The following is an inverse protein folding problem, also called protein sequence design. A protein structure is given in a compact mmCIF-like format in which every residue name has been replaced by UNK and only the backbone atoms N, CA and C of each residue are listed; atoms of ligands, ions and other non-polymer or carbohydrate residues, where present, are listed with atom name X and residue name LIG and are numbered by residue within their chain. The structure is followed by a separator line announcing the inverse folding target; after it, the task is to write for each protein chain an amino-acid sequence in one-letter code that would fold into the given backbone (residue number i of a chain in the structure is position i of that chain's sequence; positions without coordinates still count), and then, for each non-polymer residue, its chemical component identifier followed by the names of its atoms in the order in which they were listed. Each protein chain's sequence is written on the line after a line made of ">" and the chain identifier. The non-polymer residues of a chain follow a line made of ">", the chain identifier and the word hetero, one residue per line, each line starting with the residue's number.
data_IF_611146012738
#
_entry.id   IF_611146012738
#
_cell.length_a   1.000
_cell.length_b   1.000
_cell.length_c   1.000
_cell.angle_alpha   90.00
_cell.angle_beta   90.00
_cell.angle_gamma   90.00
#
_symmetry.space_group_name_H-M   'P 1'
#
loop_
_entity.id
_entity.type
_entity.pdbx_description
1 polymer ?
#
# COMPACT_ATOMS: atom_id res chain seq x y z
N UNK A 1 -4.00 -26.07 4.32
CA UNK A 1 -5.86 -25.90 3.84
C UNK A 1 -6.55 -26.90 2.74
N UNK A 2 -7.53 -28.00 3.41
CA UNK A 2 -7.78 -28.93 2.72
C UNK A 2 -8.68 -28.10 0.93
N UNK A 3 -8.09 -28.92 0.24
CA UNK A 3 -8.38 -28.53 -1.75
C UNK A 3 -9.77 -29.15 -1.76
N UNK A 4 -10.06 -28.06 -2.69
CA UNK A 4 -11.55 -28.59 -2.52
C UNK A 4 -11.65 -29.46 -3.44
N UNK A 5 -12.59 -30.58 -3.88
CA UNK A 5 -12.58 -31.58 -4.85
C UNK A 5 -12.19 -31.39 -5.95
N UNK A 6 -12.49 -30.11 -6.65
CA UNK A 6 -12.97 -29.56 -8.25
C UNK A 6 -11.31 -28.84 -8.49
N UNK A 7 -10.69 -28.17 -7.33
CA UNK A 7 -8.79 -27.89 -7.31
C UNK A 7 -8.30 -29.14 -7.87
N UNK A 8 -8.61 -30.38 -7.09
CA UNK A 8 -7.61 -31.80 -7.12
C UNK A 8 -7.90 -32.20 -8.55
N UNK A 9 -8.67 -32.13 -8.73
CA UNK A 9 -9.21 -32.93 -10.47
C UNK A 9 -8.32 -31.61 -11.31
N UNK A 10 -8.00 -30.52 -11.43
CA UNK A 10 -7.10 -29.70 -12.41
C UNK A 10 -5.69 -30.45 -11.78
N UNK A 11 -5.61 -31.53 -11.98
CA UNK A 11 -3.95 -31.90 -11.87
C UNK A 11 -2.56 -31.32 -12.65
N UNK A 12 -2.07 -30.53 -12.35
CA UNK A 12 -1.36 -29.48 -12.76
C UNK A 12 0.11 -29.48 -12.48
N UNK A 13 0.91 -30.01 -13.36
CA UNK A 13 2.37 -30.48 -12.84
C UNK A 13 3.56 -29.68 -11.82
N UNK A 14 3.99 -30.21 -10.98
CA UNK A 14 5.42 -29.13 -10.21
C UNK A 14 5.06 -27.38 -9.30
N UNK A 15 3.45 -26.99 -9.65
CA UNK A 15 2.85 -26.05 -9.26
C UNK A 15 2.43 -26.48 -7.86
N UNK A 16 3.13 -26.16 -6.62
CA UNK A 16 2.13 -26.22 -5.21
C UNK A 16 0.91 -25.47 -5.11
N UNK A 17 -0.47 -26.01 -5.47
CA UNK A 17 -1.44 -25.82 -5.42
C UNK A 17 -2.34 -24.52 -4.91
N UNK A 18 -2.56 -23.81 -5.70
CA UNK A 18 -3.52 -22.52 -5.45
C UNK A 18 -4.32 -22.85 -4.76
N UNK A 19 -4.49 -21.67 -3.67
CA UNK A 19 -5.79 -21.56 -2.53
C UNK A 19 -6.93 -21.16 -3.64
N UNK A 20 -8.09 -22.78 -3.29
CA UNK A 20 -9.17 -22.89 -4.09
C UNK A 20 -9.76 -21.19 -4.24
N UNK A 21 -10.64 -20.88 -5.35
CA UNK A 21 -11.85 -19.89 -5.43
C UNK A 21 -12.62 -19.27 -3.84
N UNK A 22 -12.86 -20.21 -3.30
CA UNK A 22 -13.42 -20.66 -2.21
C UNK A 22 -12.73 -20.60 -0.85
N UNK A 23 -11.00 -20.55 -0.63
CA UNK A 23 -9.85 -20.60 -0.12
C UNK A 23 -9.22 -18.76 0.00
N UNK A 24 -9.15 -18.36 1.66
CA UNK A 24 -8.73 -16.85 1.23
C UNK A 24 -6.63 -17.15 1.07
N UNK A 25 -6.15 -16.20 0.83
CA UNK A 25 -4.82 -16.05 0.22
C UNK A 25 -4.71 -15.77 2.00
N UNK A 26 -5.17 -14.77 2.70
CA UNK A 26 -4.66 -14.65 3.50
C UNK A 26 -5.66 -14.60 4.95
N UNK A 27 -5.86 -15.21 6.34
CA UNK A 27 -7.24 -15.62 7.37
C UNK A 27 -7.83 -14.66 7.55
N UNK A 28 -6.49 -13.56 8.08
CA UNK A 28 -6.82 -12.00 8.67
C UNK A 28 -5.57 -11.68 8.81
N UNK A 29 -5.63 -10.31 9.25
CA UNK A 29 -4.68 -9.08 9.50
C UNK A 29 -4.65 -8.98 11.06
N UNK A 30 -5.88 -9.46 11.82
CA UNK A 30 -6.46 -8.50 13.33
C UNK A 30 -5.32 -9.14 14.57
N UNK A 31 -4.66 -10.41 14.26
CA UNK A 31 -4.63 -11.23 15.48
C UNK A 31 -3.02 -10.09 15.37
N UNK A 32 -2.45 -10.23 13.96
CA UNK A 32 -0.86 -9.52 13.84
C UNK A 32 -0.73 -7.84 14.11
N UNK A 33 -2.02 -7.64 14.44
CA UNK A 33 -1.98 -5.50 14.49
C UNK A 33 -2.36 -5.65 15.54
N UNK A 34 -3.22 -6.54 16.29
CA UNK A 34 -3.68 -6.84 18.14
C UNK A 34 -2.47 -5.62 18.92
N UNK A 35 -1.50 -5.64 18.81
CA UNK A 35 -0.49 -4.96 19.50
C UNK A 35 -1.01 -3.04 19.05
N UNK A 36 -1.24 -2.81 17.87
CA UNK A 36 -1.48 -1.12 17.49
C UNK A 36 -3.23 -0.94 17.17
N UNK A 37 -3.65 0.15 18.17
CA UNK A 37 -5.44 0.68 18.30
C UNK A 37 -5.44 1.77 17.86
N UNK A 38 -5.97 1.93 16.46
CA UNK A 38 -6.35 3.04 15.54
C UNK A 38 -7.12 3.62 16.55
N UNK A 39 -6.89 4.92 17.19
CA UNK A 39 -8.00 5.80 17.87
C UNK A 39 -8.16 7.11 17.53
N UNK A 40 -7.49 7.75 15.71
CA UNK A 40 -7.85 8.79 15.20
C UNK A 40 -7.32 8.53 13.92
N UNK A 41 -7.49 9.22 12.77
CA UNK A 41 -6.79 8.85 11.82
C UNK A 41 -5.48 9.91 11.70
N UNK A 42 -5.03 10.48 12.82
CA UNK A 42 -3.49 11.20 13.06
C UNK A 42 -2.86 10.60 14.57
N UNK A 43 -4.13 9.47 15.65
CA UNK A 43 -3.60 8.71 16.58
C UNK A 43 -3.62 7.46 16.52
N UNK A 44 -2.40 6.74 17.18
CA UNK A 44 -2.53 5.19 17.18
C UNK A 44 -1.99 5.10 18.66
N UNK A 45 -2.24 3.77 19.03
CA UNK A 45 -1.85 3.07 20.25
C UNK A 45 -1.09 2.44 19.97
N UNK A 46 0.83 2.09 20.28
CA UNK A 46 1.41 1.30 20.11
C UNK A 46 1.22 0.20 21.98
N UNK A 47 0.67 -0.48 21.65
CA UNK A 47 1.22 -1.76 23.12
C UNK A 47 2.49 -2.96 23.17
N UNK A 48 2.87 -2.20 24.12
CA UNK A 48 4.66 -2.74 24.08
C UNK A 48 4.62 -3.35 25.85
N UNK A 49 4.27 -4.70 26.18
CA UNK A 49 4.49 -5.34 27.24
C UNK A 49 3.61 -5.06 28.26
N UNK A 50 3.91 -4.26 29.25
CA UNK A 50 2.86 -3.49 29.75
C UNK A 50 2.33 -2.04 29.54
N UNK A 51 3.04 -1.13 28.57
CA UNK A 51 2.66 0.35 28.76
C UNK A 51 2.02 0.51 27.34
N UNK A 52 1.23 1.13 27.20
CA UNK A 52 0.48 1.51 25.79
C UNK A 52 1.15 2.81 25.69
N UNK A 53 1.54 3.72 24.18
CA UNK A 53 2.13 4.69 23.46
C UNK A 53 1.57 5.08 23.13
N UNK A 54 1.00 6.61 22.67
CA UNK A 54 -0.11 6.90 22.00
C UNK A 54 1.06 7.94 20.76
N UNK A 55 1.16 7.28 19.73
CA UNK A 55 1.96 8.09 18.83
C UNK A 55 0.59 9.22 18.12
N UNK A 56 1.16 10.49 17.26
CA UNK A 56 0.17 11.12 17.38
C UNK A 56 1.11 12.08 15.84
N UNK A 57 0.44 12.12 14.86
CA UNK A 57 1.46 12.23 13.53
C UNK A 57 -0.04 13.28 12.82
N UNK A 58 0.18 14.41 13.32
CA UNK A 58 -1.13 15.08 12.96
C UNK A 58 -0.97 16.59 11.65
N UNK A 59 -1.18 16.41 10.35
CA UNK A 59 -1.36 17.43 9.56
C UNK A 59 -2.60 18.44 9.42
N UNK A 60 -3.24 18.44 10.42
CA UNK A 60 -4.24 18.75 10.26
C UNK A 60 -3.93 20.08 11.77
N UNK A 61 -2.88 20.03 11.78
CA UNK A 61 -2.55 21.00 13.32
C UNK A 61 -2.71 22.77 13.02
N UNK A 62 -2.33 22.51 11.37
CA UNK A 62 -2.29 24.30 10.58
C UNK A 62 -3.58 24.23 9.89
N UNK A 63 -4.45 23.53 10.54
CA UNK A 63 -5.34 23.73 9.38
C UNK A 63 -6.07 23.12 8.18
N UNK A 64 -7.15 22.55 7.70
CA UNK A 64 -7.44 21.64 7.30
C UNK A 64 -7.37 22.08 5.69
N UNK A 65 -7.33 23.76 5.28
CA UNK A 65 -7.13 24.06 3.94
C UNK A 65 -5.91 23.64 3.50
N UNK A 66 -4.66 23.54 4.77
CA UNK A 66 -3.30 23.58 4.94
C UNK A 66 -2.97 22.23 3.98
N UNK A 67 -3.64 21.40 5.19
CA UNK A 67 -3.25 19.69 4.76
C UNK A 67 -4.13 19.27 3.48
N UNK A 68 -5.00 19.55 3.49
CA UNK A 68 -5.61 19.29 1.73
C UNK A 68 -4.54 19.91 0.68
N UNK A 69 -4.12 20.77 0.81
CA UNK A 69 -3.39 21.58 -0.49
C UNK A 69 -1.97 21.05 -0.26
N UNK A 70 -1.33 20.93 0.95
CA UNK A 70 -0.07 20.64 1.04
C UNK A 70 0.76 19.08 1.39
N UNK A 71 -0.70 18.36 2.29
CA UNK A 71 -0.13 17.19 2.46
C UNK A 71 -0.84 15.92 2.00
N UNK A 72 -0.71 15.02 2.12
CA UNK A 72 -1.05 13.83 1.43
C UNK A 72 -2.50 13.09 2.78
N UNK A 73 -3.50 13.33 2.60
CA UNK A 73 -4.76 13.14 3.68
C UNK A 73 -5.78 12.20 3.19
N UNK A 74 -6.13 10.88 4.08
CA UNK A 74 -7.10 10.34 3.85
C UNK A 74 -8.51 10.80 3.09
N UNK A 75 -9.09 9.49 2.09
CA UNK A 75 -10.32 9.53 1.39
C UNK A 75 -11.61 10.94 2.24
N UNK A 76 -11.75 10.11 3.51
CA UNK A 76 -12.79 10.70 4.59
C UNK A 76 -12.64 11.98 4.75
N UNK A 77 -11.77 12.83 4.47
CA UNK A 77 -11.45 14.34 4.16
C UNK A 77 -12.08 15.21 3.40
N UNK A 78 -12.50 14.01 2.19
CA UNK A 78 -12.74 14.88 0.98
C UNK A 78 -14.61 14.98 0.73
N UNK A 79 -14.85 13.71 1.43
CA UNK A 79 -16.39 13.36 1.82
C UNK A 79 -17.30 14.00 2.03
N UNK A 80 -17.97 15.08 1.10
CA UNK A 80 -18.90 16.02 1.38
C UNK A 80 -20.46 15.28 2.34
N UNK A 81 -20.55 16.31 3.27
CA UNK A 81 -21.89 15.75 3.95
C UNK A 81 -22.96 15.42 3.16
N UNK A 82 -22.82 15.17 1.90
CA UNK A 82 -23.98 14.81 0.92
C UNK A 82 -23.56 13.68 0.29
N UNK A 83 -24.55 13.13 0.34
CA UNK A 83 -23.70 11.37 0.37
C UNK A 83 -24.11 10.78 -1.19
N UNK A 84 -24.65 12.08 -2.25
CA UNK A 84 -24.65 11.37 -3.44
C UNK A 84 -24.07 10.58 -4.40
N UNK A 85 -23.61 9.48 -5.29
CA UNK A 85 -23.03 8.73 -5.67
C UNK A 85 -21.72 9.88 -6.72
N UNK A 86 -22.18 10.80 -7.01
CA UNK A 86 -21.41 11.50 -7.72
C UNK A 86 -20.20 12.61 -7.08
N UNK A 87 -21.05 12.72 -5.68
CA UNK A 87 -20.14 13.62 -4.57
C UNK A 87 -19.19 12.26 -4.18
N UNK A 88 -19.31 11.04 -4.37
CA UNK A 88 -17.60 9.82 -4.09
C UNK A 88 -17.24 9.95 -4.75
N UNK A 89 -17.78 9.66 -6.06
CA UNK A 89 -16.79 9.77 -7.41
C UNK A 89 -15.60 11.11 -7.49
N UNK A 90 -16.19 12.37 -6.54
CA UNK A 90 -15.72 13.35 -6.82
C UNK A 90 -14.49 13.45 -5.83
N UNK A 91 -15.23 12.84 -4.28
CA UNK A 91 -14.19 12.71 -3.72
C UNK A 91 -12.73 11.99 -3.81
N UNK A 92 -13.27 10.69 -4.57
CA UNK A 92 -12.43 9.31 -4.65
C UNK A 92 -11.05 10.50 -5.60
N UNK A 93 -11.88 10.85 -6.97
CA UNK A 93 -10.34 11.48 -7.89
C UNK A 93 -10.30 12.70 -6.71
N UNK A 94 -10.72 13.92 -5.98
CA UNK A 94 -9.96 14.92 -5.33
C UNK A 94 -8.82 14.16 -4.01
N UNK A 95 -8.88 12.77 -3.79
CA UNK A 95 -8.14 11.85 -3.23
C UNK A 95 -7.07 11.54 -3.90
N UNK A 96 -7.11 11.07 -5.13
CA UNK A 96 -5.86 10.45 -5.78
C UNK A 96 -5.67 11.11 -6.53
N UNK A 97 -5.98 12.35 -7.03
CA UNK A 97 -5.41 13.40 -7.40
C UNK A 97 -4.10 14.08 -6.73
N UNK A 98 -4.24 13.67 -5.11
CA UNK A 98 -3.04 14.09 -4.33
C UNK A 98 -1.55 13.02 -4.80
N UNK A 99 -1.93 12.28 -5.17
CA UNK A 99 -0.91 11.37 -5.87
C UNK A 99 0.29 11.95 -7.05
N UNK A 100 -0.56 12.33 -7.89
CA UNK A 100 0.67 13.21 -8.91
C UNK A 100 1.41 14.49 -8.22
N UNK A 101 1.37 14.51 -7.26
CA UNK A 101 2.33 15.98 -5.91
C UNK A 101 3.05 15.26 -4.76
N UNK A 102 3.34 14.25 -5.21
CA UNK A 102 3.34 13.00 -4.21
C UNK A 102 5.29 13.42 -4.03
N UNK A 103 6.19 13.82 -4.61
CA UNK A 103 7.80 14.49 -4.17
C UNK A 103 7.28 16.14 -3.74
N UNK A 104 6.32 16.82 -4.46
CA UNK A 104 5.94 18.03 -3.11
C UNK A 104 5.60 17.85 -1.67
N UNK A 105 4.40 16.67 -1.42
CA UNK A 105 2.94 16.77 -0.29
C UNK A 105 5.09 15.56 0.00
N UNK A 106 5.56 14.74 -0.18
CA UNK A 106 6.10 13.69 0.29
C UNK A 106 7.58 14.21 0.09
N UNK A 107 8.38 15.00 0.47
CA UNK A 107 9.47 15.29 -0.16
C UNK A 107 10.82 14.35 0.42
N UNK A 108 12.06 13.81 -0.29
CA UNK A 108 12.61 12.73 -0.26
C UNK A 108 12.30 11.52 0.93
N UNK A 109 11.67 10.95 0.19
CA UNK A 109 10.73 9.80 1.01
C UNK A 109 10.94 9.15 -0.21
N UNK A 110 10.53 9.37 -1.42
CA UNK A 110 10.43 8.29 -2.72
C UNK A 110 11.92 8.18 -3.57
N UNK A 111 12.33 7.03 -4.15
CA UNK A 111 13.11 7.63 -5.13
C UNK A 111 11.97 8.35 -6.68
N UNK A 112 12.45 8.79 -7.61
CA UNK A 112 12.21 8.61 -9.06
C UNK A 112 11.28 8.31 -9.55
N UNK A 113 11.38 6.67 -9.50
CA UNK A 113 10.97 5.34 -10.37
C UNK A 113 9.62 5.12 -9.49
N UNK A 114 10.06 5.51 -7.47
CA UNK A 114 9.06 4.80 -6.55
C UNK A 114 7.47 5.71 -6.89
N UNK A 115 8.16 7.50 -7.08
CA UNK A 115 7.23 8.44 -7.65
C UNK A 115 6.02 8.66 -8.70
N UNK A 116 6.72 7.82 -9.84
CA UNK A 116 5.66 7.09 -10.93
C UNK A 116 4.67 6.25 -10.37
N UNK A 117 5.24 5.10 -10.00
CA UNK A 117 4.70 3.71 -9.37
C UNK A 117 3.45 4.11 -7.92
N UNK A 118 4.09 5.05 -7.52
CA UNK A 118 2.87 6.10 -6.88
C UNK A 118 1.51 7.14 -7.53
N UNK A 119 1.96 7.48 -8.97
CA UNK A 119 1.37 8.21 -9.18
C UNK A 119 0.09 7.09 -10.41
N UNK A 120 1.41 6.65 -11.36
CA UNK A 120 0.32 5.55 -12.31
C UNK A 120 -0.63 5.14 -11.84
N UNK A 121 -0.95 4.48 -10.55
CA UNK A 121 -2.25 2.86 -10.23
C UNK A 121 -3.35 4.22 -10.04
N UNK A 122 -2.79 5.70 -9.62
CA UNK A 122 -4.14 6.97 -9.19
C UNK A 122 -4.46 7.20 -10.48
N UNK A 123 -3.95 7.36 -11.24
CA UNK A 123 -4.44 7.86 -12.53
C UNK A 123 -5.02 6.69 -13.41
N UNK A 124 -4.59 5.45 -13.45
CA UNK A 124 -5.66 4.37 -13.40
C UNK A 124 -7.10 4.13 -13.12
N UNK A 125 -6.88 4.20 -11.67
CA UNK A 125 -8.28 4.28 -11.18
C UNK A 125 -9.52 5.50 -11.28
N UNK A 126 -8.65 6.68 -11.76
CA UNK A 126 -9.62 7.99 -11.83
C UNK A 126 -10.10 7.55 -13.64
N UNK A 127 -9.58 6.86 -13.93
CA UNK A 127 -9.84 6.36 -15.37
C UNK A 127 -11.04 5.38 -15.17
N UNK A 128 -10.70 4.57 -14.14
CA UNK A 128 -11.79 2.77 -13.94
C UNK A 128 -13.06 4.10 -13.25
N UNK A 129 -13.13 5.27 -11.74
CA UNK A 129 -13.72 5.97 -11.79
C UNK A 129 -15.10 6.26 -12.67
N UNK A 130 -13.93 6.95 -13.61
CA UNK A 130 -15.01 8.06 -14.63
C UNK A 130 -15.75 6.80 -16.36
N UNK A 131 -14.93 5.48 -16.14
CA UNK A 131 -15.60 4.44 -16.73
C UNK A 131 -16.77 3.78 -16.06
N UNK A 132 -16.81 3.15 -14.92
CA UNK A 132 -17.25 2.06 -14.43
C UNK A 132 -17.67 2.51 -12.71
N UNK A 133 -18.14 3.33 -12.42
CA UNK A 133 -17.93 4.16 -11.31
C UNK A 133 -18.40 3.35 -10.04
N UNK A 134 -19.62 2.57 -10.15
CA UNK A 134 -20.46 1.51 -9.22
C UNK A 134 -19.11 0.27 -8.63
N UNK A 135 -18.53 -0.17 -9.41
CA UNK A 135 -17.15 -1.39 -9.56
C UNK A 135 -15.85 -0.53 -8.91
N UNK A 136 -15.24 0.75 -9.37
CA UNK A 136 -14.19 0.84 -9.27
C UNK A 136 -14.69 1.86 -7.68
N UNK A 137 -15.55 2.34 -6.93
CA UNK A 137 -15.64 3.02 -5.77
C UNK A 137 -15.08 2.09 -4.62
N UNK A 138 -15.04 0.81 -4.71
CA UNK A 138 -14.78 0.12 -3.45
C UNK A 138 -13.21 -1.31 -4.55
N UNK A 139 -12.55 -0.30 -5.51
CA UNK A 139 -11.60 -0.96 -5.83
C UNK A 139 -10.20 -1.07 -4.77
N UNK A 140 -9.34 -2.22 -5.30
CA UNK A 140 -8.39 -2.60 -4.23
C UNK A 140 -7.34 -1.48 -4.41
N UNK A 141 -7.08 -0.60 -5.27
CA UNK A 141 -6.25 0.58 -5.90
C UNK A 141 -6.40 1.27 -4.39
N UNK A 142 -7.72 1.30 -4.53
CA UNK A 142 -8.00 2.69 -3.44
C UNK A 142 -8.11 2.47 -1.15
N UNK A 143 -8.22 1.14 -1.57
CA UNK A 143 -8.41 0.60 -0.17
C UNK A 143 -6.26 0.30 -0.20
N UNK A 144 -5.62 0.04 -0.64
CA UNK A 144 -4.03 0.05 -0.57
C UNK A 144 -3.40 1.64 -0.74
N UNK A 145 -3.88 2.47 -1.54
CA UNK A 145 -3.67 4.20 -1.13
C UNK A 145 -3.71 4.17 0.13
N UNK A 146 -5.23 3.78 1.00
CA UNK A 146 -5.67 4.60 2.25
C UNK A 146 -4.95 3.89 2.96
N UNK A 147 -4.19 2.59 3.09
CA UNK A 147 -3.29 1.97 3.78
C UNK A 147 -1.69 2.32 3.63
N UNK A 148 -1.60 2.82 2.65
CA UNK A 148 0.06 3.75 2.00
C UNK A 148 0.13 4.91 3.38
N UNK A 149 -1.37 5.03 3.12
CA UNK A 149 -1.07 6.77 3.74
C UNK A 149 -0.55 6.84 5.55
N UNK A 150 -1.47 5.41 6.02
CA UNK A 150 -1.30 5.08 7.32
C UNK A 150 -0.14 4.65 7.58
N UNK A 151 0.47 3.99 7.20
CA UNK A 151 1.91 2.85 7.49
C UNK A 151 2.73 4.24 7.06
N UNK A 152 2.95 5.14 6.10
CA UNK A 152 3.77 6.62 5.53
C UNK A 152 3.41 7.12 6.62
N UNK A 153 2.53 7.76 7.50
CA UNK A 153 2.42 8.10 8.38
C UNK A 153 3.18 7.66 9.98
N UNK A 154 3.20 6.23 9.92
CA UNK A 154 3.97 5.83 11.34
C UNK A 154 5.65 5.65 10.77
N UNK A 155 5.82 5.25 9.64
CA UNK A 155 7.58 5.20 9.14
C UNK A 155 7.90 6.83 9.05
N UNK A 156 7.11 7.86 9.18
CA UNK A 156 6.93 9.27 8.73
C UNK A 156 7.88 9.48 10.24
N UNK A 157 7.24 8.74 11.55
CA UNK A 157 7.73 8.98 12.43
C UNK A 157 9.14 8.36 13.11
N UNK A 158 8.84 7.50 12.48
CA UNK A 158 10.39 6.45 12.50
C UNK A 158 11.53 6.99 11.94
N UNK A 159 11.39 7.80 11.03
CA UNK A 159 12.43 8.29 10.16
C UNK A 159 12.91 9.77 11.19
N UNK A 160 12.01 10.14 11.90
CA UNK A 160 12.26 11.90 12.82
C UNK A 160 12.68 11.07 14.10
N UNK A 161 12.82 9.64 14.84
CA UNK A 161 12.63 9.49 15.81
C UNK A 161 14.18 9.27 16.11
N UNK A 162 14.68 9.54 17.58
CA UNK A 162 16.63 9.54 17.43
C UNK A 162 16.71 7.92 16.87
N UNK A 163 18.00 7.74 16.61
CA UNK A 163 18.40 6.35 15.88
C UNK A 163 18.77 5.79 17.37
N UNK A 164 18.42 4.57 17.31
CA UNK A 164 18.92 3.67 18.73
C UNK A 164 18.04 3.40 19.99
N UNK A 165 16.73 4.50 19.56
CA UNK A 165 16.08 4.54 20.35
C UNK A 165 14.68 3.38 20.13
N UNK A 166 14.50 2.86 20.80
CA UNK A 166 13.14 1.51 20.85
C UNK A 166 12.16 2.17 22.36
N UNK A 167 10.98 2.44 21.36
CA UNK A 167 9.25 2.17 22.56
C UNK A 167 9.63 0.82 22.81
N UNK A 168 9.85 0.76 23.74
CA UNK A 168 9.51 -0.58 24.72
C UNK A 168 9.41 -0.08 26.30
N UNK A 169 9.47 -1.09 27.01
CA UNK A 169 8.81 -1.47 28.76
C UNK A 169 9.38 -0.16 29.65
N UNK A 170 10.87 -0.48 29.29
CA UNK A 170 12.01 0.62 29.71
C UNK A 170 11.94 1.82 29.03
N UNK A 171 11.60 2.50 27.84
CA UNK A 171 11.74 3.79 27.24
C UNK A 171 11.67 4.81 28.58
N UNK A 172 12.26 5.53 28.29
CA UNK A 172 12.98 6.55 30.03
C UNK A 172 12.16 8.03 29.65
N UNK A 173 11.65 8.03 28.68
CA UNK A 173 10.43 9.23 28.86
C UNK A 173 8.92 9.25 28.90
N UNK A 174 8.53 10.22 29.31
CA UNK A 174 6.76 9.97 29.54
C UNK A 174 6.04 10.35 28.10
N UNK A 175 7.08 11.71 27.76
CA UNK A 175 6.86 12.86 26.40
C UNK A 175 7.91 12.91 25.99
N UNK A 176 7.68 12.95 24.46
CA UNK A 176 8.57 13.12 23.53
C UNK A 176 8.12 13.91 22.02
N UNK A 177 7.83 15.35 22.34
CA UNK A 177 7.80 16.24 21.55
C UNK A 177 9.10 16.79 20.27
N UNK A 178 8.19 15.73 19.06
CA UNK A 178 9.32 15.57 18.03
C UNK A 178 9.71 16.63 17.15
N UNK A 179 8.20 16.69 16.59
CA UNK A 179 7.99 17.98 15.45
C UNK A 179 6.91 18.69 15.39
N UNK A 180 6.72 20.02 15.94
CA UNK A 180 6.15 21.16 15.79
C UNK A 180 5.95 21.18 14.42
N UNK A 181 4.34 21.00 13.73
CA UNK A 181 3.92 21.34 12.84
C UNK A 181 3.52 23.21 12.15
N UNK A 182 4.66 22.95 10.98
CA UNK A 182 4.64 24.00 10.13
C UNK A 182 5.10 23.95 8.84
N UNK A 183 5.00 24.83 7.80
CA UNK A 183 5.09 24.63 6.06
C UNK A 183 6.45 24.81 6.09
N UNK A 184 7.33 23.96 5.56
CA UNK A 184 8.84 24.17 4.52
C UNK A 184 8.96 24.71 3.65
N UNK A 185 9.45 25.62 2.76
CA UNK A 185 9.98 26.13 1.77
C UNK A 185 10.80 24.92 1.18
N UNK A 186 10.76 24.40 0.05
CA UNK A 186 11.74 23.25 -0.25
C UNK A 186 12.97 24.49 -1.18
N UNK A 187 13.87 23.37 -0.70
CA UNK A 187 15.52 24.17 -0.98
C UNK A 187 15.00 23.57 -2.29
N UNK A 188 15.42 24.48 -3.71
CA UNK A 188 15.67 24.28 -5.18
C UNK A 188 13.99 24.71 -5.63
N UNK A 189 13.06 23.60 -5.44
CA UNK A 189 11.83 23.68 -6.65
C UNK A 189 10.65 24.29 -5.10
N UNK A 190 10.38 25.70 -4.96
CA UNK A 190 9.23 26.43 -4.79
C UNK A 190 7.99 26.18 -3.96
N UNK A 191 7.94 24.79 -3.91
CA UNK A 191 6.58 23.86 -3.62
C UNK A 191 6.67 23.73 -2.50
N UNK A 192 5.94 24.32 -1.51
CA UNK A 192 5.80 24.39 0.12
C UNK A 192 5.25 23.03 0.68
N UNK A 193 5.71 22.66 1.39
CA UNK A 193 5.55 20.94 1.99
C UNK A 193 5.37 21.16 2.98
N UNK A 194 3.99 20.62 3.55
CA UNK A 194 3.52 20.12 4.54
C UNK A 194 4.14 19.59 5.64
N UNK A 195 4.87 20.09 7.41
CA UNK A 195 5.61 19.21 8.09
C UNK A 195 4.54 18.63 8.98
N UNK A 196 4.09 17.88 9.68
CA UNK A 196 2.99 17.82 10.57
C UNK A 196 3.24 17.56 11.98
N UNK A 197 2.52 17.75 13.19
CA UNK A 197 2.89 17.69 14.28
C UNK A 197 3.19 16.18 14.75
N UNK A 198 4.41 15.94 15.44
CA UNK A 198 4.42 14.33 15.82
C UNK A 198 4.69 14.46 17.43
N UNK A 199 4.17 13.47 17.82
CA UNK A 199 4.49 13.53 19.79
C UNK A 199 4.58 11.78 19.86
N UNK A 200 4.92 11.49 20.76
CA UNK A 200 5.01 10.17 21.59
C UNK A 200 4.08 10.49 22.87
N UNK A 201 3.39 9.87 23.79
CA UNK A 201 2.84 10.14 24.82
C UNK A 201 2.81 8.42 25.69
N UNK A 202 3.36 8.66 26.93
CA UNK A 202 3.43 7.21 27.85
C UNK A 202 2.13 7.01 28.39
N UNK A 203 0.86 6.63 28.16
CA UNK A 203 -0.43 6.28 28.71
C UNK A 203 0.08 6.20 30.00
N UNK A 204 -0.88 6.36 31.07
CA UNK A 204 -0.65 6.39 32.36
C UNK A 204 -0.56 4.65 32.71
N UNK A 205 -0.34 4.05 33.35
CA UNK A 205 -0.15 2.86 34.14
C UNK A 205 -1.51 2.34 34.30
N UNK A 206 -2.26 3.04 34.34
CA UNK A 206 -3.96 1.96 34.49
C UNK A 206 -4.82 2.36 33.36
N UNK A 207 -4.40 3.05 32.42
CA UNK A 207 -4.87 3.07 30.97
C UNK A 207 -5.21 2.14 30.36
N UNK A 208 -6.60 1.85 30.00
CA UNK A 208 -7.19 0.81 29.40
C UNK A 208 -7.45 1.79 28.09
N UNK A 209 -6.86 0.78 26.72
CA UNK A 209 -7.78 1.12 25.62
C UNK A 209 -9.09 1.56 25.52
N UNK A 210 -9.58 2.06 24.71
CA UNK A 210 -11.12 2.07 24.92
C UNK A 210 -11.68 1.06 24.39
N UNK A 211 -13.14 0.10 24.85
CA UNK A 211 -13.40 -0.75 24.21
C UNK A 211 -13.67 -1.02 23.04
N UNK A 212 -14.27 -0.18 22.66
CA UNK A 212 -15.18 0.33 21.57
C UNK A 212 -13.52 0.67 20.03
N UNK A 213 -12.25 1.32 20.58
CA UNK A 213 -11.33 2.05 19.84
C UNK A 213 -11.18 0.60 18.80
N UNK A 214 -11.38 -0.62 19.10
CA UNK A 214 -11.45 -1.56 18.24
C UNK A 214 -12.51 -2.22 17.10
N UNK A 215 -13.69 -1.05 17.48
CA UNK A 215 -14.84 -1.03 16.81
C UNK A 215 -15.46 0.22 16.22
N UNK A 216 -14.18 0.80 16.17
CA UNK A 216 -14.30 2.06 14.53
C UNK A 216 -15.27 0.72 13.32
N UNK A 217 -16.04 1.27 12.97
CA UNK A 217 -16.59 0.13 11.81
C UNK A 217 -15.69 -0.50 11.11
N UNK A 218 -15.49 -1.89 11.29
CA UNK A 218 -14.59 -3.04 10.92
C UNK A 218 -14.51 -2.70 9.62
N UNK A 219 -15.06 -1.89 8.47
CA UNK A 219 -14.45 -1.46 7.30
C UNK A 219 -13.38 -0.78 7.03
N UNK A 220 -12.54 0.01 7.94
CA UNK A 220 -11.54 0.88 8.10
C UNK A 220 -10.56 1.20 8.74
N UNK A 221 -10.42 0.08 9.61
CA UNK A 221 -8.86 0.06 10.36
C UNK A 221 -7.92 -0.63 8.99
N UNK A 222 -7.01 -0.59 9.26
CA UNK A 222 -5.88 -0.58 8.49
C UNK A 222 -5.86 -2.08 8.21
N UNK A 223 -5.64 -3.23 9.57
CA UNK A 223 -5.71 -4.71 9.05
C UNK A 223 -7.06 -5.06 8.03
N UNK A 224 -8.42 -4.67 8.47
CA UNK A 224 -9.49 -4.64 7.56
C UNK A 224 -9.39 -4.54 5.79
N UNK A 225 -8.43 -2.97 5.97
CA UNK A 225 -7.87 -2.18 4.69
C UNK A 225 -7.15 -3.64 3.81
N UNK A 226 -6.03 -3.82 4.60
CA UNK A 226 -4.95 -4.43 3.94
C UNK A 226 -5.46 -6.11 3.96
N UNK A 227 -6.77 -6.24 4.51
CA UNK A 227 -7.67 -7.81 4.04
C UNK A 227 -8.10 -7.70 2.82
N UNK A 228 -9.03 -6.28 3.31
CA UNK A 228 -10.03 -6.54 1.83
C UNK A 228 -9.42 -6.35 0.52
N UNK A 229 -7.94 -5.39 0.26
CA UNK A 229 -6.95 -5.46 -0.53
C UNK A 229 -6.83 -6.36 -1.44
N UNK A 230 -6.55 -7.04 -0.63
CA UNK A 230 -5.71 -8.71 -0.65
C UNK A 230 -6.70 -9.48 -1.30
N UNK A 231 -7.58 -9.65 -1.04
CA UNK A 231 -8.70 -10.30 -1.10
C UNK A 231 -9.37 -10.23 -2.45
N UNK A 232 -9.79 -8.82 -2.19
CA UNK A 232 -10.62 -7.93 -3.60
C UNK A 232 -9.21 -7.98 -4.74
N UNK A 233 -8.12 -8.42 -4.55
CA UNK A 233 -7.59 -8.12 -5.70
C UNK A 233 -7.33 -9.78 -6.37
N UNK A 234 -7.43 -10.68 -5.50
CA UNK A 234 -7.68 -12.36 -5.60
C UNK A 234 -8.77 -12.01 -6.07
N UNK A 235 -9.76 -12.24 -5.76
CA UNK A 235 -11.24 -12.01 -6.79
C UNK A 235 -11.06 -11.83 -8.21
N UNK A 236 -10.30 -10.38 -8.42
CA UNK A 236 -10.38 -10.15 -9.75
C UNK A 236 -9.40 -10.94 -10.15
N UNK A 237 -7.77 -11.50 -10.02
CA UNK A 237 -7.48 -12.53 -10.57
C UNK A 237 -8.45 -13.57 -10.82
N UNK A 238 -9.18 -13.79 -9.99
CA UNK A 238 -10.21 -15.45 -10.15
C UNK A 238 -11.25 -15.01 -10.85
N UNK A 239 -11.43 -13.98 -11.25
CA UNK A 239 -12.62 -13.66 -12.45
C UNK A 239 -12.39 -14.48 -13.41
N UNK A 240 -10.51 -14.17 -13.96
CA UNK A 240 -10.26 -15.01 -14.87
C UNK A 240 -10.15 -13.71 -15.90
N UNK A 241 -10.43 -12.51 -15.87
CA UNK A 241 -10.88 -11.22 -16.91
C UNK A 241 -8.98 -10.33 -16.97
N UNK A 242 -8.54 -10.60 -17.89
CA UNK A 242 -6.95 -9.91 -18.05
C UNK A 242 -7.49 -8.21 -17.93
N UNK A 243 -8.36 -7.87 -18.21
CA UNK A 243 -8.39 -6.58 -17.90
C UNK A 243 -8.02 -6.00 -16.57
N UNK A 244 -8.27 -6.91 -15.56
CA UNK A 244 -8.05 -6.86 -14.13
C UNK A 244 -6.34 -6.94 -13.85
N UNK A 245 -5.74 -7.62 -14.69
CA UNK A 245 -4.04 -7.94 -14.39
C UNK A 245 -3.33 -6.46 -14.02
N UNK A 246 -4.01 -5.25 -15.37
CA UNK A 246 -3.22 -3.62 -14.69
C UNK A 246 -3.55 -3.77 -13.02
N UNK A 247 -4.83 -3.55 -13.03
CA UNK A 247 -5.46 -3.23 -11.37
C UNK A 247 -4.22 -4.04 -10.32
N UNK A 248 -4.67 -5.08 -10.89
CA UNK A 248 -4.17 -6.07 -9.38
C UNK A 248 -2.01 -5.76 -9.44
N UNK A 249 -2.04 -5.55 -10.87
CA UNK A 249 -0.18 -5.55 -11.17
C UNK A 249 -0.08 -4.15 -9.95
N UNK A 250 -0.85 -3.08 -10.02
CA UNK A 250 -0.57 -1.96 -9.38
C UNK A 250 -0.37 -1.82 -7.78
N UNK A 251 -1.95 -3.00 -7.48
CA UNK A 251 -1.84 -3.53 -6.35
C UNK A 251 -0.74 -4.01 -5.37
N UNK A 252 -0.09 -4.94 -6.09
CA UNK A 252 1.31 -5.16 -5.79
C UNK A 252 2.22 -4.15 -5.33
N UNK A 253 2.45 -3.16 -6.45
CA UNK A 253 3.06 -2.34 -5.78
C UNK A 253 2.96 -1.72 -5.24
N UNK A 254 1.59 -1.16 -5.03
CA UNK A 254 1.44 -0.42 -3.48
C UNK A 254 1.43 -1.35 -2.13
N UNK A 255 1.44 -2.74 -1.87
CA UNK A 255 1.19 -3.72 -0.92
C UNK A 255 2.98 -3.66 -0.57
N UNK A 256 4.17 -3.48 -1.60
CA UNK A 256 5.28 -3.18 -1.83
C UNK A 256 6.26 -2.46 -0.60
N UNK A 257 5.51 -1.06 -1.41
CA UNK A 257 5.48 0.57 -0.66
C UNK A 257 4.83 -0.05 0.72
N UNK A 258 3.57 -0.21 1.25
CA UNK A 258 3.63 -0.62 2.43
C UNK A 258 4.09 -1.10 2.94
N UNK A 259 5.03 -2.79 2.49
CA UNK A 259 5.89 -3.61 3.06
C UNK A 259 6.89 -2.36 3.75
N UNK A 260 7.46 -1.57 3.14
CA UNK A 260 8.74 -0.89 3.00
C UNK A 260 8.47 0.04 4.53
N UNK A 261 7.10 0.68 3.97
CA UNK A 261 7.04 1.67 5.26
C UNK A 261 6.82 0.65 6.72
N UNK A 262 6.32 -0.43 6.46
CA UNK A 262 6.07 -1.00 7.85
C UNK A 262 7.68 -1.48 8.46
N UNK A 263 7.91 -1.86 8.08
CA UNK A 263 10.25 -2.08 7.69
C UNK A 263 10.20 -0.65 8.48
N UNK A 264 10.22 0.11 7.95
CA UNK A 264 10.64 1.37 8.70
C UNK A 264 10.14 1.81 9.97
N UNK A 265 8.86 1.27 10.04
CA UNK A 265 8.34 1.39 11.49
C UNK A 265 9.06 0.32 12.64
N UNK A 266 9.70 -0.80 12.50
CA UNK A 266 10.59 -1.12 13.35
C UNK A 266 11.66 -0.46 13.72
N UNK A 267 12.21 0.32 13.02
CA UNK A 267 13.10 1.35 13.66
C UNK A 267 13.04 1.79 15.14
N UNK A 268 12.02 1.87 15.47
CA UNK A 268 11.68 2.86 16.77
C UNK A 268 10.64 2.00 17.51
N UNK A 269 9.78 1.45 17.00
CA UNK A 269 8.75 -0.12 17.75
C UNK A 269 8.74 -1.33 16.97
N UNK A 270 8.64 -2.62 17.79
CA UNK A 270 8.66 -4.09 17.37
C UNK A 270 7.18 -4.23 17.39
N UNK A 271 6.47 -3.19 17.52
CA UNK A 271 4.69 -3.67 17.88
C UNK A 271 4.32 -4.46 16.24
N UNK A 272 4.51 -3.63 14.92
CA UNK A 272 4.13 -4.39 13.66
C UNK A 272 5.08 -5.31 12.94
N UNK A 273 6.02 -6.09 13.67
CA UNK A 273 7.04 -6.90 13.14
C UNK A 273 5.97 -8.07 12.38
N UNK A 274 5.38 -8.19 13.47
CA UNK A 274 4.32 -9.89 12.73
C UNK A 274 3.51 -8.88 11.92
N UNK A 275 2.97 -8.26 11.54
CA UNK A 275 2.33 -7.28 10.35
C UNK A 275 2.74 -7.37 9.40
N UNK A 276 4.09 -6.83 9.54
CA UNK A 276 5.24 -6.93 8.34
C UNK A 276 5.22 -8.16 7.72
N UNK A 277 5.81 -9.37 8.42
CA UNK A 277 6.05 -10.68 8.08
C UNK A 277 4.64 -11.41 7.07
N UNK A 278 3.35 -10.89 7.78
CA UNK A 278 1.85 -11.68 7.15
C UNK A 278 2.03 -10.61 6.26
N UNK A 279 2.30 -9.40 6.17
CA UNK A 279 2.06 -8.83 4.32
C UNK A 279 2.84 -9.12 3.77
N UNK A 280 3.84 -9.79 3.94
CA UNK A 280 5.26 -10.18 2.26
C UNK A 280 4.65 -11.63 2.38
N UNK A 281 4.07 -12.70 3.50
CA UNK A 281 3.33 -13.70 3.06
C UNK A 281 2.17 -13.08 1.96
N UNK A 282 1.39 -12.46 2.60
CA UNK A 282 0.41 -12.04 1.55
C UNK A 282 0.50 -11.49 -0.05
N UNK A 283 1.47 -10.97 -0.09
CA UNK A 283 2.36 -10.32 -1.47
C UNK A 283 3.09 -11.76 -1.97
N UNK A 284 3.41 -12.50 -0.96
CA UNK A 284 4.27 -13.83 -2.16
C UNK A 284 3.06 -14.51 -2.41
N UNK A 285 1.87 -14.90 -1.98
CA UNK A 285 0.80 -15.24 -2.14
C UNK A 285 -0.08 -15.16 -3.47
N UNK A 286 -0.11 -13.99 -3.66
CA UNK A 286 -0.88 -12.41 -4.29
C UNK A 286 0.24 -12.72 -5.79
N UNK A 287 1.43 -12.67 -5.54
CA UNK A 287 2.24 -12.83 -6.76
C UNK A 287 2.29 -14.05 -7.28
N UNK A 288 2.00 -14.97 -6.74
CA UNK A 288 1.94 -16.40 -7.25
C UNK A 288 0.91 -16.27 -8.16
N UNK A 289 -0.55 -16.00 -7.95
CA UNK A 289 -1.59 -16.10 -8.24
C UNK A 289 -1.51 -15.28 -9.66
N UNK A 290 -1.34 -14.06 -9.44
CA UNK A 290 -0.83 -13.20 -10.68
C UNK A 290 -0.03 -14.08 -11.92
N UNK A 291 0.93 -14.48 -11.28
CA UNK A 291 1.99 -14.97 -12.66
C UNK A 291 1.41 -16.02 -12.80
N UNK A 292 0.46 -17.09 -12.34
CA UNK A 292 -0.28 -18.07 -12.54
C UNK A 292 -1.52 -17.75 -13.54
N UNK A 293 -2.00 -16.46 -13.51
CA UNK A 293 -3.06 -15.85 -14.38
C UNK A 293 -2.36 -15.49 -15.51
N UNK A 294 -2.05 -14.51 -15.53
CA UNK A 294 -0.98 -13.68 -16.85
C UNK A 294 -0.01 -14.00 -17.28
N UNK A 295 0.67 -15.37 -16.66
CA UNK A 295 1.27 -15.85 -17.76
C UNK A 295 2.79 -15.36 -17.73
N UNK A 296 3.34 -15.20 -19.00
CA UNK A 296 4.29 -14.69 -19.54
C UNK A 296 3.78 -12.76 -19.93
N UNK A 297 2.37 -12.36 -19.72
CA UNK A 297 1.80 -11.32 -20.03
C UNK A 297 2.01 -10.12 -18.39
N UNK A 298 2.82 -10.05 -18.21
CA UNK A 298 2.78 -9.08 -16.94
C UNK A 298 4.40 -8.14 -17.45
N UNK A 299 4.21 -6.95 -17.03
CA UNK A 299 5.29 -5.64 -16.95
C UNK A 299 6.90 -6.24 -16.67
N UNK A 300 7.03 -7.15 -16.01
CA UNK A 300 7.96 -7.15 -15.32
C UNK A 300 9.06 -8.69 -16.32
N UNK A 301 8.32 -9.37 -17.50
CA UNK A 301 8.77 -9.68 -18.51
C UNK A 301 9.76 -9.64 -18.81
N UNK A 302 11.09 -10.57 -18.81
CA UNK A 302 12.34 -10.21 -19.36
C UNK A 302 12.61 -10.31 -20.89
N UNK A 303 11.41 -11.07 -21.37
CA UNK A 303 11.41 -11.36 -22.93
C UNK A 303 10.08 -9.66 -23.38
N UNK A 304 10.11 -9.28 -22.86
CA UNK A 304 8.74 -8.19 -23.10
C UNK A 304 7.34 -8.43 -23.02
N UNK A 305 6.74 -7.31 -23.22
CA UNK A 305 5.31 -7.76 -23.12
C UNK A 305 4.78 -7.50 -24.69
N UNK A 306 4.03 -8.44 -25.32
CA UNK A 306 3.31 -8.71 -26.18
C UNK A 306 2.55 -7.42 -25.94
N UNK A 307 2.47 -6.62 -26.40
CA UNK A 307 1.55 -5.15 -26.27
C UNK A 307 0.44 -5.31 -26.98
N UNK A 308 0.67 -5.57 -28.45
CA UNK A 308 -0.57 -6.27 -29.04
C UNK A 308 -1.49 -7.21 -28.88
N UNK A 309 -0.92 -8.01 -28.56
CA UNK A 309 -1.07 -9.66 -27.83
C UNK A 309 -2.45 -8.64 -26.45
N UNK A 310 -1.47 -8.75 -25.68
CA UNK A 310 -2.37 -8.04 -24.37
C UNK A 310 -3.68 -7.06 -24.54
N UNK A 311 -3.41 -5.85 -25.64
CA UNK A 311 -4.65 -4.91 -26.37
C UNK A 311 -5.36 -5.74 -26.77
N UNK A 312 -5.46 -7.22 -27.11
CA UNK A 312 -6.21 -7.72 -28.16
C UNK A 312 -7.13 -8.65 -27.04
N UNK A 313 -6.01 -9.09 -26.05
CA UNK A 313 -6.93 -10.20 -24.83
C UNK A 313 -8.19 -8.75 -23.51
N UNK A 314 -7.76 -7.68 -23.93
CA UNK A 314 -8.01 -7.14 -22.80
C UNK A 314 -9.24 -6.10 -23.45
N UNK A 315 -9.44 -5.74 -24.93
CA UNK A 315 -10.24 -5.08 -25.82
C UNK A 315 -9.96 -3.57 -25.35
N UNK A 316 -8.71 -3.26 -24.54
CA UNK A 316 -8.33 -2.03 -25.07
C UNK A 316 -7.59 -1.34 -26.16
N UNK A 317 -8.42 -0.89 -26.99
CA UNK A 317 -7.09 -0.71 -28.06
C UNK A 317 -6.35 0.45 -27.81
N UNK A 318 -5.58 0.56 -28.67
CA UNK A 318 -4.40 1.63 -28.85
C UNK A 318 -4.84 3.11 -28.33
N UNK A 319 -6.22 3.61 -28.44
CA UNK A 319 -6.60 4.82 -28.24
C UNK A 319 -6.73 5.19 -26.40
N UNK A 320 -6.28 4.28 -25.71
CA UNK A 320 -6.29 4.30 -24.36
C UNK A 320 -4.61 4.46 -24.12
N UNK A 321 -4.12 6.05 -24.11
CA UNK A 321 -3.17 6.52 -23.27
C UNK A 321 -2.96 5.97 -21.89
N UNK A 322 -3.80 5.38 -20.93
CA UNK A 322 -3.74 4.68 -19.58
C UNK A 322 -3.16 3.41 -19.59
N UNK A 323 -3.10 2.85 -21.02
CA UNK A 323 -1.72 1.42 -20.99
C UNK A 323 -0.77 1.65 -20.99
N UNK A 324 -0.60 2.91 -21.37
CA UNK A 324 0.96 3.59 -22.14
C UNK A 324 2.08 3.49 -20.55
N UNK A 325 1.10 3.75 -19.11
CA UNK A 325 1.82 3.62 -18.04
C UNK A 325 2.23 2.28 -17.99
N UNK A 326 1.54 1.16 -18.11
CA UNK A 326 1.69 0.01 -17.92
C UNK A 326 2.92 -0.77 -18.51
N UNK A 327 2.70 -0.46 -19.67
CA UNK A 327 3.53 -0.70 -21.04
C UNK A 327 4.89 0.05 -20.84
N UNK A 328 5.05 1.19 -20.23
CA UNK A 328 6.28 1.40 -20.31
C UNK A 328 6.90 1.22 -18.65
N UNK A 329 6.03 0.94 -17.75
CA UNK A 329 6.93 0.12 -16.77
C UNK A 329 7.73 -1.13 -17.26
N UNK A 330 7.01 -1.66 -18.33
CA UNK A 330 7.87 -3.29 -19.60
C UNK A 330 9.21 -2.42 -20.04
N UNK A 331 9.03 -1.19 -20.24
CA UNK A 331 9.92 -0.82 -21.31
C UNK A 331 11.68 -0.39 -20.49
N UNK A 332 10.69 0.70 -19.40
CA UNK A 332 12.14 0.68 -17.95
C UNK A 332 12.63 -0.57 -17.64
N UNK A 333 11.37 -1.56 -17.33
CA UNK A 333 12.23 -2.86 -17.00
C UNK A 333 13.16 -3.22 -17.54
N UNK A 334 12.83 -3.81 -19.17
CA UNK A 334 14.10 -4.13 -20.30
C UNK A 334 15.14 -3.35 -20.45
N UNK A 335 15.44 -2.05 -20.19
CA UNK A 335 16.28 -1.04 -20.06
C UNK A 335 17.63 -1.28 -19.37
N UNK A 336 16.95 -1.31 -17.62
CA UNK A 336 17.29 -1.55 -17.05
C UNK A 336 17.41 -3.18 -16.09
N UNK A 337 17.15 -4.53 -16.77
CA UNK A 337 17.40 -5.57 -16.61
C UNK A 337 18.90 -6.17 -17.22
N UNK A 338 19.47 -6.07 -16.04
CA UNK A 338 21.02 -7.15 -15.82
C UNK A 338 20.89 -8.05 -15.87
N UNK A 339 21.47 -9.26 -16.56
CA UNK A 339 21.22 -10.58 -16.76
C UNK A 339 21.96 -10.68 -15.48
N UNK A 340 21.08 -11.10 -14.56
CA UNK A 340 21.44 -11.89 -13.37
C UNK A 340 21.66 -13.23 -13.68
N UNK A 341 23.20 -13.68 -13.24
CA UNK A 341 23.61 -14.94 -14.02
C UNK A 341 23.06 -15.91 -13.52
N UNK A 342 21.98 -16.06 -12.68
CA UNK A 342 21.25 -17.08 -11.29
C UNK A 342 20.23 -17.76 -12.63
N UNK A 343 20.71 -18.22 -12.80
CA UNK A 343 20.13 -19.52 -13.79
C UNK A 343 20.14 -21.31 -12.70
N UNK A 344 19.73 -20.57 -11.43
CA UNK A 344 19.50 -21.32 -10.28
C UNK A 344 18.49 -21.00 -9.29
N UNK A 345 17.60 -20.21 -9.33
CA UNK A 345 16.40 -20.10 -9.02
C UNK A 345 15.20 -20.47 -8.88
N UNK A 346 14.89 -21.85 -8.64
CA UNK A 346 13.93 -22.57 -8.06
C UNK A 346 13.09 -22.36 -8.04
N UNK A 347 12.74 -20.87 -7.29
CA UNK A 347 11.34 -20.53 -7.28
C UNK A 347 10.98 -19.18 -8.07
N UNK A 348 10.02 -19.61 -9.01
CA UNK A 348 9.74 -18.40 -10.18
C UNK A 348 8.88 -16.83 -9.36
N UNK A 349 8.44 -17.29 -8.26
CA UNK A 349 7.50 -16.33 -7.85
C UNK A 349 8.41 -15.23 -6.50
N UNK A 350 9.55 -15.82 -6.43
CA UNK A 350 10.48 -14.94 -5.45
C UNK A 350 11.22 -13.92 -6.48
N UNK A 351 11.81 -14.93 -7.39
CA UNK A 351 12.62 -13.86 -8.50
C UNK A 351 11.50 -12.77 -9.14
N UNK A 352 10.90 -12.88 -9.29
CA UNK A 352 9.32 -11.83 -10.05
C UNK A 352 9.22 -11.11 -8.38
N UNK A 353 9.58 -11.30 -7.23
CA UNK A 353 9.16 -10.15 -6.20
C UNK A 353 9.89 -9.60 -5.97
N UNK A 354 11.12 -10.39 -6.09
CA UNK A 354 12.77 -9.39 -5.56
C UNK A 354 12.62 -8.24 -6.75
N UNK A 355 12.21 -8.71 -8.34
CA UNK A 355 12.60 -7.78 -8.94
C UNK A 355 11.35 -6.68 -8.97
N UNK A 356 10.32 -6.89 -9.03
CA UNK A 356 9.29 -5.64 -8.33
C UNK A 356 9.64 -5.06 -7.01
N UNK A 357 10.18 -5.50 -6.17
CA UNK A 357 10.62 -4.61 -5.05
C UNK A 357 11.79 -3.51 -5.09
N UNK A 358 12.28 -4.34 -6.13
CA UNK A 358 13.98 -3.24 -6.30
C UNK A 358 13.38 -2.52 -8.03
N UNK A 359 12.36 -2.62 -8.82
CA UNK A 359 11.75 -1.97 -9.19
C UNK A 359 10.55 -0.65 -8.87
N UNK A 360 10.12 -0.91 -7.87
CA UNK A 360 9.28 -0.24 -6.80
C UNK A 360 9.89 0.82 -6.24
N UNK A 361 11.19 0.30 -5.76
CA UNK A 361 12.14 1.43 -5.27
C UNK A 361 13.19 2.01 -5.60
N UNK A 362 13.03 1.90 -6.94
CA UNK A 362 13.93 2.72 -8.07
C UNK A 362 15.84 1.94 -7.88
N UNK A 363 15.41 0.42 -7.66
CA UNK A 363 16.93 0.10 -8.06
C UNK A 363 17.50 -0.15 -6.87
N UNK A 364 17.34 0.96 -5.84
CA UNK A 364 18.47 1.26 -4.56
C UNK A 364 18.18 0.15 -3.18
N UNK A 365 17.62 -0.42 -3.48
CA UNK A 365 17.26 -2.02 -2.23
C UNK A 365 18.54 -3.21 -3.23
N UNK A 366 19.89 -3.31 -2.22
CA UNK A 366 20.72 -4.03 -3.07
C UNK A 366 20.84 -5.52 -1.99
#
# INVERSE_FOLDING_TARGET
>A
MPICSTCLALRNEGLRIMPCKRGQIVPSFDDEFQNLIELSESEWLLCTGKYHWKVTVDYFRLGHELALKHGIVDINNFVPQSRSPKDQIGACCAFLQQFWSTLERWPNVYEPLSLKVIANPASWQIFLLESLPDEATESPILLAYRCLIITRRLGTFAYHFPIDWLVVDHFALAKYDMLEANIQQGQGDNSPSLRPLMTLEKMPEKFRPPDDANKRSNDSTLPDMLNRTVESARVKLLSGDPKEWVTVFWVLCLLLLIHFDLEEVSGFTDTLLNAQHKLWDAIEMLAGLYLHCCGDLHPLNKDGLDKEWFSLLTGLEDDCHKLDDFFSCNDIWIAEYEEDDHTGVRNYVKHFIKHLDNFVHGWTRL
#
